data_IF_867270261939
#
_entry.id   IF_867270261939
#
_cell.length_a   1.000
_cell.length_b   1.000
_cell.length_c   1.000
_cell.angle_alpha   90.00
_cell.angle_beta   90.00
_cell.angle_gamma   90.00
#
_symmetry.space_group_name_H-M   'P 1'
#
loop_
_entity.id
_entity.type
_entity.pdbx_description
1 polymer ?
#
# COMPACT_ATOMS: atom_id res chain seq x y z
N UNK A 1 -22.10 24.86 -11.52
CA UNK A 1 -21.40 24.56 -13.10
C UNK A 1 -19.64 24.16 -13.03
N UNK A 2 -18.80 24.87 -12.31
CA UNK A 2 -17.72 25.34 -11.93
C UNK A 2 -16.99 23.64 -11.56
N UNK A 3 -17.88 22.87 -10.65
CA UNK A 3 -17.46 21.54 -9.74
C UNK A 3 -17.09 20.45 -10.82
N UNK A 4 -18.48 20.53 -12.42
CA UNK A 4 -18.17 19.53 -13.21
C UNK A 4 -17.49 19.35 -14.24
N UNK A 5 -16.94 20.77 -14.22
CA UNK A 5 -15.87 21.04 -15.01
C UNK A 5 -14.67 20.73 -14.50
N UNK A 6 -14.18 21.36 -13.65
CA UNK A 6 -13.19 20.42 -12.70
C UNK A 6 -12.62 19.02 -12.68
N UNK A 7 -13.94 18.59 -13.01
CA UNK A 7 -13.68 16.67 -12.57
C UNK A 7 -13.40 16.17 -13.91
N UNK A 8 -13.98 16.83 -15.20
CA UNK A 8 -13.76 16.11 -16.38
C UNK A 8 -12.35 16.87 -17.09
N UNK A 9 -12.03 17.61 -16.18
CA UNK A 9 -10.42 18.02 -16.50
C UNK A 9 -9.19 16.90 -15.88
N UNK A 10 -9.25 15.99 -14.86
CA UNK A 10 -9.16 15.38 -13.63
C UNK A 10 -8.90 13.91 -14.48
N UNK A 11 -9.65 13.52 -15.41
CA UNK A 11 -9.59 12.52 -15.36
C UNK A 11 -8.70 12.07 -16.77
N UNK A 12 -8.44 12.47 -17.86
CA UNK A 12 -7.85 12.76 -18.69
C UNK A 12 -6.22 12.71 -18.22
N UNK A 13 -5.89 14.05 -17.37
CA UNK A 13 -4.75 14.08 -16.74
C UNK A 13 -4.06 13.02 -15.77
N UNK A 14 -5.21 12.21 -15.23
CA UNK A 14 -4.90 10.41 -14.44
C UNK A 14 -4.54 9.60 -15.79
N UNK A 15 -5.47 9.85 -16.66
CA UNK A 15 -4.90 8.67 -17.98
C UNK A 15 -3.28 9.32 -18.67
N UNK A 16 -3.17 10.45 -18.36
CA UNK A 16 -1.64 10.84 -18.92
C UNK A 16 -0.78 10.25 -18.39
N UNK A 17 -1.08 10.36 -16.57
CA UNK A 17 0.09 9.91 -15.51
C UNK A 17 0.14 8.14 -15.75
N UNK A 18 -0.75 7.54 -16.12
CA UNK A 18 -0.77 6.02 -16.64
C UNK A 18 0.01 5.65 -17.78
N UNK A 19 -0.30 7.02 -18.46
CA UNK A 19 0.97 6.26 -19.71
C UNK A 19 2.51 7.44 -19.90
N UNK A 20 2.79 7.24 -18.57
CA UNK A 20 4.12 7.98 -18.16
C UNK A 20 4.74 6.52 -17.67
N UNK A 21 4.53 5.34 -18.19
CA UNK A 21 5.49 4.55 -17.32
C UNK A 21 6.77 4.66 -16.95
N UNK A 22 7.00 4.63 -15.74
CA UNK A 22 8.53 5.34 -15.51
C UNK A 22 9.34 4.50 -16.29
N UNK A 23 10.67 4.68 -16.76
CA UNK A 23 11.84 4.15 -17.03
C UNK A 23 12.58 3.62 -16.09
N UNK A 24 12.45 2.34 -16.01
CA UNK A 24 13.11 1.68 -15.19
C UNK A 24 14.40 1.31 -15.15
N UNK A 25 15.29 2.25 -14.60
CA UNK A 25 16.79 2.00 -14.72
C UNK A 25 17.48 1.74 -13.82
N UNK A 26 18.87 1.05 -14.45
CA UNK A 26 19.40 0.73 -13.31
C UNK A 26 19.77 1.21 -12.19
N UNK A 27 20.04 0.34 -11.08
CA UNK A 27 19.99 0.79 -9.72
C UNK A 27 21.78 0.61 -9.50
N UNK A 28 22.06 1.84 -8.74
CA UNK A 28 23.66 1.54 -8.22
C UNK A 28 23.66 2.72 -7.27
N UNK A 29 24.46 1.81 -6.07
CA UNK A 29 24.54 2.60 -4.74
C UNK A 29 25.55 2.22 -3.85
N UNK A 30 25.83 2.85 -2.99
CA UNK A 30 26.90 2.71 -1.64
C UNK A 30 26.77 3.77 -0.64
N UNK A 31 26.65 2.77 0.53
CA UNK A 31 25.76 3.68 1.55
C UNK A 31 27.35 2.90 2.47
N UNK A 32 28.18 3.89 3.00
CA UNK A 32 28.87 3.68 4.25
C UNK A 32 28.43 4.06 5.19
N UNK A 33 27.50 4.80 5.73
CA UNK A 33 26.93 5.29 6.49
C UNK A 33 25.30 5.43 6.33
N UNK A 34 24.39 4.45 7.90
CA UNK A 34 23.30 4.72 7.85
C UNK A 34 22.61 5.38 8.67
N UNK A 35 21.60 6.51 8.25
CA UNK A 35 21.33 7.38 9.03
C UNK A 35 19.85 7.31 9.09
N UNK A 36 19.19 7.88 10.53
CA UNK A 36 17.73 7.68 10.59
C UNK A 36 16.54 7.99 9.49
N UNK A 37 16.83 9.30 8.94
CA UNK A 37 16.29 10.38 7.80
C UNK A 37 16.52 10.05 6.66
N UNK A 38 17.42 8.84 6.38
CA UNK A 38 17.79 8.08 4.61
C UNK A 38 16.73 7.90 4.46
N UNK A 39 16.38 8.53 2.92
CA UNK A 39 14.81 7.77 1.80
C UNK A 39 15.40 6.97 1.35
N UNK A 40 16.42 6.17 1.20
CA UNK A 40 16.87 5.20 0.00
C UNK A 40 16.78 3.99 0.89
N UNK A 41 16.89 3.69 2.47
CA UNK A 41 16.71 2.35 2.95
C UNK A 41 15.55 2.91 3.56
N UNK A 42 14.68 1.36 3.54
CA UNK A 42 13.93 1.52 4.40
C UNK A 42 13.87 0.23 5.55
N UNK A 43 13.43 0.45 6.29
CA UNK A 43 13.45 -0.23 8.09
C UNK A 43 11.96 -0.80 8.30
N UNK A 44 12.33 -2.22 8.98
CA UNK A 44 10.81 -2.48 9.17
C UNK A 44 10.99 -3.74 10.10
N UNK A 45 10.41 -4.03 11.06
CA UNK A 45 10.50 -4.76 12.02
C UNK A 45 11.52 -4.13 13.51
N UNK A 46 12.38 -4.65 13.67
CA UNK A 46 13.03 -4.33 14.65
C UNK A 46 14.48 -3.46 14.28
N UNK A 47 14.90 -3.57 12.95
CA UNK A 47 16.19 -3.02 12.60
C UNK A 47 15.84 -1.57 12.54
N UNK A 48 16.80 -0.95 12.65
CA UNK A 48 16.89 0.54 13.07
C UNK A 48 18.56 1.15 12.57
N UNK A 49 18.76 2.06 12.54
CA UNK A 49 20.23 2.67 12.50
C UNK A 49 20.49 3.24 13.48
N UNK A 50 21.96 2.57 14.11
CA UNK A 50 22.30 3.30 15.31
C UNK A 50 24.06 3.67 15.10
N UNK A 51 24.52 4.88 15.07
CA UNK A 51 26.06 4.78 15.07
C UNK A 51 26.35 4.96 13.60
N UNK A 52 25.65 4.94 12.46
CA UNK A 52 26.00 4.88 11.27
C UNK A 52 26.25 3.47 10.71
N UNK A 53 25.64 2.20 11.35
CA UNK A 53 25.37 1.04 11.06
C UNK A 53 23.87 0.47 11.11
N UNK A 54 23.10 -0.26 10.76
CA UNK A 54 21.63 -0.92 10.95
C UNK A 54 22.25 -2.11 12.14
N UNK A 55 21.28 -1.57 12.97
CA UNK A 55 21.53 -3.03 14.52
C UNK A 55 19.92 -3.45 13.87
N UNK A 56 20.04 -5.21 13.12
CA UNK A 56 18.53 -5.60 12.89
C UNK A 56 17.70 -6.60 14.26
N UNK A 57 18.14 -6.22 15.25
CA UNK A 57 18.02 -6.61 16.56
C UNK A 57 18.05 -6.21 17.91
N UNK A 58 17.09 -6.10 18.76
CA UNK A 58 17.46 -5.11 20.04
C UNK A 58 18.03 -6.51 21.06
N UNK A 59 18.80 -5.96 21.76
CA UNK A 59 18.97 -6.24 23.18
C UNK A 59 17.87 -6.75 23.84
N UNK A 60 17.12 -5.87 24.03
CA UNK A 60 15.91 -6.50 25.29
C UNK A 60 14.70 -6.90 24.67
N UNK A 61 14.91 -7.39 23.08
CA UNK A 61 13.89 -8.11 22.62
C UNK A 61 13.83 -9.88 22.40
N UNK A 62 12.87 -10.42 23.07
CA UNK A 62 12.58 -11.81 22.97
C UNK A 62 13.18 -12.66 21.87
N UNK A 63 11.97 -11.87 20.66
CA UNK A 63 12.08 -12.66 19.35
C UNK A 63 11.53 -11.16 18.44
N UNK A 64 12.14 -11.43 17.62
CA UNK A 64 11.82 -10.63 16.61
C UNK A 64 12.33 -10.88 15.05
N UNK A 65 12.13 -9.87 14.28
CA UNK A 65 12.28 -9.79 12.70
C UNK A 65 12.71 -8.42 12.48
N UNK A 66 14.65 -8.04 12.08
CA UNK A 66 14.29 -7.01 11.35
C UNK A 66 14.85 -7.22 10.01
N UNK A 67 14.14 -5.84 9.39
CA UNK A 67 14.38 -5.80 7.61
C UNK A 67 15.17 -4.60 7.40
N UNK A 68 16.19 -4.50 6.48
CA UNK A 68 16.81 -3.38 6.03
C UNK A 68 16.25 -3.73 4.53
N UNK A 69 15.65 -2.73 3.93
CA UNK A 69 15.13 -3.05 2.35
C UNK A 69 15.84 -1.46 1.64
N UNK A 70 16.03 -1.57 0.34
CA UNK A 70 15.99 -0.44 -0.66
C UNK A 70 14.86 0.14 -1.15
N UNK A 71 14.82 1.04 -1.16
CA UNK A 71 13.56 1.90 -1.12
C UNK A 71 12.78 1.82 -2.07
N UNK A 72 13.55 2.01 -3.26
CA UNK A 72 12.95 1.55 -4.82
C UNK A 72 13.27 0.15 -5.62
N UNK A 73 12.14 -0.22 -6.00
CA UNK A 73 11.87 -1.43 -6.72
C UNK A 73 12.98 -1.70 -7.60
N UNK A 74 14.05 -3.22 -7.82
CA UNK A 74 15.19 -3.26 -8.44
C UNK A 74 14.29 -3.74 -10.01
N UNK A 75 14.47 -3.66 -11.31
CA UNK A 75 14.33 -4.21 -12.56
C UNK A 75 15.26 -5.50 -12.65
N UNK A 76 15.04 -6.32 -12.73
CA UNK A 76 16.02 -7.76 -12.53
C UNK A 76 15.78 -8.35 -14.12
N UNK A 77 14.35 -8.61 -14.56
CA UNK A 77 14.51 -8.50 -16.29
C UNK A 77 13.33 -8.41 -16.74
N UNK A 78 13.83 -8.18 -18.17
CA UNK A 78 12.41 -7.70 -19.18
C UNK A 78 11.57 -8.66 -20.16
N UNK A 79 10.77 -8.92 -19.77
CA UNK A 79 9.22 -9.50 -20.22
C UNK A 79 9.29 -9.11 -21.98
N UNK A 80 9.44 -7.97 -22.59
CA UNK A 80 9.75 -7.65 -23.76
C UNK A 80 10.79 -7.94 -24.68
N UNK A 81 12.31 -8.13 -24.33
CA UNK A 81 13.47 -8.25 -24.37
C UNK A 81 13.96 -9.56 -24.37
N UNK A 82 13.46 -10.16 -22.66
CA UNK A 82 14.29 -11.20 -22.35
C UNK A 82 15.52 -10.56 -22.24
N UNK A 83 15.77 -9.90 -21.77
CA UNK A 83 17.20 -9.29 -21.39
C UNK A 83 17.14 -9.67 -19.35
N UNK A 84 18.20 -9.98 -19.21
CA UNK A 84 18.12 -10.22 -17.67
C UNK A 84 19.55 -8.95 -16.89
N UNK A 85 19.07 -9.06 -15.42
CA UNK A 85 20.19 -7.80 -15.49
C UNK A 85 21.16 -8.56 -14.95
N UNK A 86 22.68 -8.56 -15.28
CA UNK A 86 23.68 -8.10 -14.40
C UNK A 86 23.78 -7.67 -12.65
N UNK A 87 23.90 -8.29 -11.62
CA UNK A 87 24.34 -7.38 -10.62
C UNK A 87 25.30 -7.69 -9.48
N UNK A 88 26.07 -6.93 -8.63
CA UNK A 88 26.75 -7.50 -8.01
C UNK A 88 26.35 -6.02 -6.71
N UNK A 89 26.54 -6.74 -5.45
CA UNK A 89 26.23 -6.16 -3.85
C UNK A 89 27.35 -6.89 -3.75
N UNK A 90 27.93 -5.65 -2.72
CA UNK A 90 29.31 -5.66 -1.81
C UNK A 90 28.69 -4.97 -0.22
N UNK A 91 28.46 -5.89 0.61
CA UNK A 91 28.07 -5.58 1.72
C UNK A 91 29.20 -6.08 2.80
N UNK A 92 29.27 -5.03 4.05
CA UNK A 92 29.62 -5.76 5.58
C UNK A 92 28.91 -5.82 6.19
N UNK A 93 28.98 -6.86 7.01
CA UNK A 93 28.12 -7.15 8.30
C UNK A 93 29.13 -7.56 9.42
N UNK A 94 28.57 -7.52 10.88
CA UNK A 94 29.16 -8.38 12.49
C UNK A 94 27.56 -9.14 12.70
N UNK A 95 28.25 -10.34 12.74
CA UNK A 95 27.54 -11.34 13.89
C UNK A 95 28.15 -11.38 15.30
N UNK A 96 27.86 -11.35 16.16
CA UNK A 96 28.14 -11.17 17.59
C UNK A 96 27.18 -12.58 18.30
N UNK A 97 27.77 -13.04 18.35
CA UNK A 97 27.76 -14.16 19.50
C UNK A 97 27.45 -14.09 20.65
N UNK A 98 28.20 -13.16 21.74
CA UNK A 98 28.08 -12.64 22.54
C UNK A 98 29.25 -13.71 23.61
N UNK A 99 29.48 -14.31 23.21
CA UNK A 99 30.55 -15.09 23.70
C UNK A 99 29.98 -16.54 24.30
N UNK A 100 28.51 -16.61 23.96
CA UNK A 100 27.85 -17.48 24.29
C UNK A 100 27.83 -19.01 23.68
N UNK A 101 27.71 -20.53 24.82
CA UNK A 101 28.02 -21.66 23.97
C UNK A 101 26.51 -22.17 23.18
N UNK A 102 25.68 -21.04 22.77
CA UNK A 102 24.16 -21.27 21.92
C UNK A 102 24.36 -19.50 21.91
N UNK A 103 23.69 -19.58 20.53
CA UNK A 103 23.52 -18.33 19.27
C UNK A 103 22.51 -18.73 18.35
N UNK A 104 21.76 -18.06 17.92
CA UNK A 104 20.80 -17.61 16.54
C UNK A 104 20.34 -16.78 16.25
N UNK A 105 20.12 -16.56 14.91
CA UNK A 105 19.66 -17.21 13.82
C UNK A 105 20.00 -17.47 12.75
N UNK A 106 21.04 -16.26 12.74
CA UNK A 106 21.84 -15.75 11.24
C UNK A 106 21.05 -14.77 10.45
N UNK A 107 21.67 -14.39 9.45
CA UNK A 107 21.62 -13.11 8.47
C UNK A 107 21.07 -13.49 7.40
N UNK A 108 20.25 -12.83 6.43
CA UNK A 108 20.00 -13.31 4.83
C UNK A 108 20.11 -12.15 4.01
N UNK A 109 20.86 -11.74 2.93
CA UNK A 109 20.61 -10.93 1.92
C UNK A 109 19.46 -11.93 0.82
N UNK A 110 18.61 -11.07 0.35
CA UNK A 110 17.32 -11.50 -0.07
C UNK A 110 16.88 -10.70 -1.48
N UNK A 111 16.27 -11.55 -2.67
CA UNK A 111 15.71 -10.82 -3.58
C UNK A 111 14.19 -11.47 -3.86
N UNK A 112 13.25 -10.83 -3.41
CA UNK A 112 11.33 -11.50 -3.26
C UNK A 112 10.55 -10.32 -4.00
N UNK A 113 9.76 -10.15 -4.65
CA UNK A 113 9.00 -9.75 -5.17
C UNK A 113 8.94 -8.22 -4.94
N UNK A 114 8.57 -7.33 -5.74
CA UNK A 114 8.51 -6.00 -5.14
C UNK A 114 7.07 -5.70 -4.48
N UNK A 115 7.09 -4.92 -2.94
CA UNK A 115 6.35 -5.13 -1.92
C UNK A 115 5.95 -6.19 -1.20
N UNK A 116 6.81 -7.72 -1.41
CA UNK A 116 7.17 -8.87 -0.19
C UNK A 116 6.96 -7.98 1.06
N UNK A 117 6.62 -8.48 1.87
CA UNK A 117 6.24 -7.77 3.46
C UNK A 117 6.69 -8.88 3.99
N UNK A 118 7.24 -8.75 5.57
CA UNK A 118 7.46 -9.68 6.44
C UNK A 118 6.44 -11.02 6.37
N UNK A 119 6.61 -12.27 6.31
CA UNK A 119 5.71 -13.26 6.60
C UNK A 119 5.14 -13.40 7.85
N UNK A 120 3.68 -13.64 7.99
CA UNK A 120 3.18 -13.90 9.20
C UNK A 120 3.61 -15.25 10.15
N UNK A 121 4.48 -14.93 11.27
CA UNK A 121 4.83 -15.38 12.08
C UNK A 121 6.43 -16.12 11.56
N UNK A 122 7.04 -15.30 11.08
CA UNK A 122 8.14 -15.25 10.41
C UNK A 122 9.36 -15.21 11.67
N UNK A 123 9.58 -16.05 12.39
CA UNK A 123 11.03 -15.61 13.55
C UNK A 123 12.03 -16.58 13.85
N UNK A 124 12.89 -16.38 14.68
CA UNK A 124 13.47 -16.80 14.61
C UNK A 124 14.34 -18.26 13.38
N UNK A 125 13.70 -18.97 13.26
CA UNK A 125 14.85 -20.15 12.37
C UNK A 125 13.82 -19.85 10.84
N UNK A 126 12.69 -19.08 11.11
CA UNK A 126 12.19 -18.81 9.46
C UNK A 126 13.29 -17.34 9.04
N UNK A 127 13.97 -17.17 9.40
CA UNK A 127 14.90 -15.81 8.86
C UNK A 127 14.20 -14.83 8.24
N UNK A 128 12.97 -14.54 8.94
CA UNK A 128 12.13 -13.53 8.84
C UNK A 128 11.57 -13.34 7.43
N UNK A 129 11.99 -14.72 6.76
CA UNK A 129 11.22 -14.95 5.24
C UNK A 129 10.63 -15.71 5.13
N UNK A 130 10.38 -16.67 5.57
CA UNK A 130 9.70 -18.11 5.50
C UNK A 130 8.53 -17.83 6.53
N UNK A 131 7.25 -18.64 6.72
CA UNK A 131 6.49 -19.26 7.83
C UNK A 131 6.16 -20.76 7.05
N UNK A 132 5.50 -21.54 8.44
CA UNK A 132 5.12 -22.86 7.97
C UNK A 132 4.83 -23.68 6.70
N UNK A 133 3.74 -22.31 6.55
CA UNK A 133 3.37 -22.84 5.19
C UNK A 133 3.99 -23.03 3.68
N UNK A 134 5.26 -21.69 3.92
CA UNK A 134 6.19 -21.38 2.83
C UNK A 134 7.33 -21.83 2.49
N UNK A 135 7.88 -22.51 3.98
CA UNK A 135 9.08 -23.67 3.91
C UNK A 135 9.47 -23.92 2.52
N UNK A 136 8.60 -24.57 1.61
CA UNK A 136 8.91 -25.08 0.45
C UNK A 136 8.22 -25.04 -0.59
N UNK A 137 8.04 -23.64 -1.12
CA UNK A 137 7.05 -23.47 -2.14
C UNK A 137 7.43 -22.24 -3.09
N UNK A 138 7.95 -22.45 -4.36
CA UNK A 138 7.38 -21.73 -5.52
C UNK A 138 6.66 -20.90 -5.58
N UNK A 139 5.98 -20.60 -5.08
CA UNK A 139 5.19 -19.43 -5.07
C UNK A 139 5.48 -18.30 -4.33
N UNK A 140 6.66 -18.51 -3.47
CA UNK A 140 7.59 -17.54 -2.90
C UNK A 140 8.17 -16.63 -3.37
N UNK A 141 8.62 -16.87 -4.74
CA UNK A 141 9.20 -16.10 -5.57
C UNK A 141 10.82 -15.42 -5.07
N UNK A 142 11.43 -16.17 -4.61
CA UNK A 142 12.99 -15.30 -3.29
C UNK A 142 13.80 -16.51 -3.79
N UNK A 143 14.74 -15.78 -3.72
CA UNK A 143 16.38 -15.96 -3.72
C UNK A 143 16.86 -15.64 -2.79
N UNK A 144 17.46 -16.12 -1.63
CA UNK A 144 18.78 -15.47 -0.85
C UNK A 144 20.14 -16.23 -0.83
N UNK A 145 20.65 -15.44 -0.09
CA UNK A 145 22.01 -16.10 0.67
C UNK A 145 22.21 -15.64 1.92
N UNK A 146 22.44 -16.64 2.76
CA UNK A 146 22.33 -16.75 4.43
C UNK A 146 23.77 -17.03 5.04
N UNK A 147 23.87 -16.56 6.15
CA UNK A 147 24.67 -16.74 6.83
C UNK A 147 23.95 -17.45 7.93
N UNK A 148 23.76 -18.40 8.27
CA UNK A 148 23.18 -19.39 9.18
C UNK A 148 23.93 -19.59 10.32
N UNK A 149 23.96 -19.24 11.57
CA UNK A 149 24.34 -19.48 12.63
C UNK A 149 24.00 -20.93 13.48
N UNK A 150 22.54 -21.22 13.40
CA UNK A 150 21.88 -22.48 14.00
C UNK A 150 21.65 -23.53 13.01
N UNK A 151 22.03 -24.68 13.12
CA UNK A 151 21.62 -25.61 12.19
C UNK A 151 20.47 -26.40 12.35
N UNK A 152 19.11 -26.32 12.05
CA UNK A 152 17.97 -27.18 12.11
C UNK A 152 17.94 -28.04 11.94
N UNK A 153 17.40 -29.39 12.45
CA UNK A 153 17.71 -30.82 11.94
C UNK A 153 16.78 -30.94 10.88
N UNK A 154 15.59 -29.79 10.57
CA UNK A 154 14.63 -30.18 9.53
C UNK A 154 15.11 -30.10 8.34
N UNK A 155 16.02 -29.44 8.10
CA UNK A 155 15.96 -28.71 6.66
C UNK A 155 17.82 -28.46 6.54
N UNK A 156 18.53 -28.29 7.56
CA UNK A 156 19.71 -27.63 7.61
C UNK A 156 20.83 -28.95 7.26
N UNK A 157 22.35 -29.06 7.03
CA UNK A 157 23.05 -29.55 7.09
C UNK A 157 23.75 -29.52 8.44
N UNK A 158 24.16 -30.50 8.95
CA UNK A 158 24.06 -30.59 10.36
C UNK A 158 25.09 -30.00 10.83
N UNK A 159 25.75 -28.41 10.37
CA UNK A 159 26.43 -27.80 10.31
C UNK A 159 26.15 -26.22 10.56
N UNK A 160 26.37 -25.38 11.06
CA UNK A 160 26.20 -23.76 10.68
C UNK A 160 27.32 -23.77 9.00
N UNK A 161 26.16 -22.56 8.62
CA UNK A 161 26.78 -22.86 7.04
C UNK A 161 26.71 -21.35 6.50
N UNK A 162 27.32 -21.34 5.07
CA UNK A 162 26.23 -20.48 4.35
C UNK A 162 25.97 -20.71 3.34
N UNK A 163 24.90 -20.68 2.78
CA UNK A 163 23.88 -20.54 1.88
C UNK A 163 23.55 -20.06 0.40
N UNK A 164 22.80 -20.73 -0.20
CA UNK A 164 21.84 -19.96 -1.31
C UNK A 164 20.82 -20.92 -1.70
N UNK A 165 19.76 -20.50 -1.15
CA UNK A 165 18.47 -20.89 -1.48
C UNK A 165 17.43 -20.16 -2.38
N UNK A 166 16.52 -21.36 -2.67
CA UNK A 166 15.87 -20.85 -4.29
C UNK A 166 14.27 -21.48 -3.50
N UNK A 167 13.56 -20.38 -3.37
CA UNK A 167 11.89 -20.93 -2.83
C UNK A 167 12.30 -21.77 -1.52
N UNK A 168 12.59 -21.90 -1.10
CA UNK A 168 12.98 -22.77 -0.04
C UNK A 168 13.94 -22.74 1.59
N UNK A 169 13.75 -22.49 2.18
CA UNK A 169 14.37 -22.73 3.58
C UNK A 169 15.26 -23.03 3.77
N UNK A 170 15.70 -24.38 2.51
CA UNK A 170 16.84 -25.54 2.58
C UNK A 170 17.65 -24.74 1.66
N UNK A 171 18.67 -24.65 1.93
CA UNK A 171 19.60 -24.58 1.00
C UNK A 171 19.94 -25.35 -0.45
N UNK A 172 19.87 -24.73 -1.52
CA UNK A 172 20.01 -25.47 -2.59
C UNK A 172 21.84 -25.99 -3.22
N UNK A 173 22.38 -25.04 -2.51
CA UNK A 173 23.70 -25.20 -1.88
C UNK A 173 24.46 -24.46 -0.92
N UNK A 174 25.23 -25.41 -0.17
CA UNK A 174 25.82 -24.51 0.63
C UNK A 174 27.52 -24.91 1.76
N UNK A 175 28.29 -24.11 2.02
CA UNK A 175 29.51 -24.28 2.72
C UNK A 175 29.32 -24.21 4.21
N UNK A 176 30.22 -25.59 4.92
CA UNK A 176 30.40 -25.24 6.42
C UNK A 176 30.77 -23.78 6.52
N UNK A 177 30.16 -22.73 7.38
CA UNK A 177 30.83 -21.92 8.50
C UNK A 177 31.01 -21.91 10.16
N UNK A 178 31.30 -21.15 10.14
CA UNK A 178 31.23 -21.17 12.06
C UNK A 178 31.27 -19.94 12.09
N UNK A 179 30.38 -19.64 12.87
CA UNK A 179 29.73 -18.06 13.66
C UNK A 179 30.72 -17.87 14.94
N UNK A 180 30.67 -18.64 15.29
CA UNK A 180 31.54 -18.70 16.94
C UNK A 180 33.07 -17.94 16.66
N UNK A 181 33.54 -18.86 15.95
CA UNK A 181 35.07 -18.47 15.05
C UNK A 181 35.21 -17.11 14.83
N UNK A 182 34.05 -16.64 13.74
CA UNK A 182 34.23 -15.30 13.30
C UNK A 182 33.41 -13.81 14.65
N UNK A 183 33.32 -14.64 15.33
CA UNK A 183 32.17 -14.00 16.47
C UNK A 183 32.67 -12.02 17.21
N UNK A 184 32.02 -11.00 16.23
CA UNK A 184 31.99 -9.86 16.60
C UNK A 184 33.12 -9.43 15.55
N UNK A 185 33.87 -10.15 14.54
CA UNK A 185 34.27 -9.78 13.54
C UNK A 185 33.72 -9.35 12.19
N UNK A 186 34.48 -8.47 11.14
CA UNK A 186 33.73 -7.67 9.80
C UNK A 186 34.06 -8.84 9.13
N UNK A 187 32.77 -9.31 8.77
CA UNK A 187 32.92 -10.29 7.76
C UNK A 187 32.13 -9.04 6.39
N UNK A 188 32.91 -9.42 5.17
CA UNK A 188 33.29 -8.61 3.94
C UNK A 188 33.04 -9.22 2.95
N UNK A 189 31.57 -9.48 2.26
CA UNK A 189 30.60 -9.95 1.46
C UNK A 189 30.47 -9.17 0.04
N UNK A 190 30.73 -10.29 -1.15
CA UNK A 190 30.37 -10.07 -2.73
C UNK A 190 29.46 -10.99 -3.08
N UNK A 191 28.58 -10.56 -3.28
CA UNK A 191 27.55 -11.45 -4.22
C UNK A 191 27.30 -10.77 -5.52
N UNK A 192 27.75 -11.68 -6.70
CA UNK A 192 27.47 -11.38 -8.12
C UNK A 192 26.34 -11.74 -8.55
N UNK A 193 25.99 -11.46 -9.59
CA UNK A 193 25.10 -12.95 -10.54
C UNK A 193 25.45 -12.24 -11.90
N UNK A 194 26.11 -13.34 -12.32
CA UNK A 194 26.07 -13.16 -14.41
C UNK A 194 25.06 -13.44 -14.71
N UNK A 195 24.09 -12.86 -15.84
CA UNK A 195 23.20 -13.30 -15.94
C UNK A 195 23.40 -14.09 -17.56
N UNK A 196 24.46 -14.15 -18.51
CA UNK A 196 24.54 -15.03 -19.51
C UNK A 196 25.06 -16.40 -18.87
N UNK A 197 25.56 -16.64 -18.29
CA UNK A 197 26.43 -17.91 -16.97
C UNK A 197 25.09 -18.71 -16.51
N UNK A 198 24.11 -17.47 -16.41
CA UNK A 198 23.07 -17.71 -15.28
C UNK A 198 23.49 -18.41 -13.89
N UNK A 199 24.80 -17.53 -13.10
CA UNK A 199 24.87 -18.13 -11.86
C UNK A 199 25.40 -16.99 -10.85
N UNK A 200 24.76 -17.26 -9.67
CA UNK A 200 25.16 -16.61 -8.61
C UNK A 200 26.03 -17.35 -8.13
N UNK A 201 27.09 -16.25 -7.37
CA UNK A 201 28.27 -16.36 -6.35
C UNK A 201 28.33 -15.70 -5.36
N UNK A 202 28.53 -16.18 -4.67
CA UNK A 202 29.15 -15.49 -3.01
C UNK A 202 30.32 -15.14 -3.09
N UNK A 203 30.90 -14.57 -2.14
CA UNK A 203 32.59 -14.73 -1.47
C UNK A 203 32.45 -14.01 -0.53
N UNK A 204 33.10 -14.31 0.76
CA UNK A 204 33.49 -13.51 1.94
C UNK A 204 35.11 -13.55 2.25
N UNK A 205 35.01 -12.95 3.54
CA UNK A 205 36.62 -12.68 3.81
C UNK A 205 36.48 -12.19 4.99
N UNK A 206 37.49 -12.40 6.16
CA UNK A 206 37.13 -11.75 7.34
C UNK A 206 38.42 -10.30 7.47
N UNK A 207 38.38 -9.55 8.74
CA UNK A 207 39.03 -8.34 8.75
C UNK A 207 40.18 -9.12 9.67
N UNK A 208 39.67 -10.22 10.84
CA UNK A 208 40.87 -9.98 12.04
C UNK A 208 41.10 -12.10 11.98
N UNK A 209 39.97 -12.83 11.78
CA UNK A 209 39.86 -14.08 12.12
C UNK A 209 39.69 -14.53 10.83
N UNK A 210 40.97 -15.67 10.48
CA UNK A 210 40.99 -16.25 8.65
C UNK A 210 41.45 -17.62 8.81
N UNK A 211 40.57 -18.62 8.87
CA UNK A 211 40.70 -20.19 8.48
C UNK A 211 41.07 -20.49 7.28
N UNK A 212 42.39 -20.90 7.02
CA UNK A 212 42.70 -22.19 5.45
C UNK A 212 42.12 -23.34 5.02
N UNK A 213 40.77 -23.56 6.20
CA UNK A 213 40.00 -24.96 5.50
C UNK A 213 38.96 -24.46 5.90
N UNK A 214 38.42 -23.62 5.79
CA UNK A 214 36.87 -22.85 5.37
C UNK A 214 37.21 -22.49 4.04
N UNK A 215 36.03 -23.11 3.11
CA UNK A 215 35.57 -22.38 1.86
C UNK A 215 35.29 -21.25 1.68
N UNK A 216 35.65 -20.17 1.28
CA UNK A 216 34.61 -18.71 2.08
C UNK A 216 34.51 -18.01 0.75
N UNK A 217 33.69 -19.07 -0.28
CA UNK A 217 32.68 -18.62 -1.37
C UNK A 217 32.24 -20.24 -1.63
N UNK A 218 30.58 -19.53 -3.15
CA UNK A 218 29.87 -20.82 -2.83
C UNK A 218 29.39 -20.05 -4.27
N UNK A 219 28.95 -20.98 -5.66
CA UNK A 219 28.05 -20.75 -6.71
C UNK A 219 27.17 -21.78 -6.82
N UNK A 220 26.16 -21.18 -7.26
CA UNK A 220 24.87 -21.79 -7.27
C UNK A 220 24.58 -21.63 -9.18
N UNK A 221 23.89 -22.59 -9.78
CA UNK A 221 23.50 -22.28 -11.24
C UNK A 221 21.94 -21.90 -10.88
N UNK A 222 21.67 -20.56 -11.48
CA UNK A 222 20.09 -20.63 -11.45
C UNK A 222 19.94 -19.53 -12.41
N UNK A 223 18.60 -19.80 -12.94
CA UNK A 223 18.13 -18.96 -14.04
C UNK A 223 16.94 -17.89 -13.23
N UNK A 224 18.03 -16.23 -12.49
CA UNK A 224 16.70 -15.97 -11.68
C UNK A 224 15.21 -15.38 -12.39
N UNK A 225 15.54 -14.98 -14.37
CA UNK A 225 14.51 -14.78 -14.63
C UNK A 225 13.02 -16.15 -14.77
N UNK A 226 13.45 -16.90 -14.40
CA UNK A 226 12.48 -18.08 -14.13
C UNK A 226 12.05 -18.42 -12.53
N UNK A 227 12.37 -17.88 -11.70
CA UNK A 227 12.21 -17.91 -10.34
C UNK A 227 11.64 -16.70 -9.80
N UNK A 228 12.22 -15.26 -10.29
CA UNK A 228 11.81 -14.05 -9.70
C UNK A 228 10.96 -13.27 -11.07
N UNK A 229 10.04 -12.31 -10.18
CA UNK A 229 9.46 -11.44 -10.99
C UNK A 229 10.08 -10.04 -11.95
N UNK A 230 10.21 -9.28 -12.73
CA UNK A 230 10.61 -8.34 -13.25
C UNK A 230 10.91 -7.45 -12.26
N UNK A 231 10.56 -6.93 -11.59
CA UNK A 231 11.01 -6.36 -10.36
C UNK A 231 10.94 -7.07 -8.97
N UNK A 232 12.32 -6.49 -8.16
CA UNK A 232 11.92 -7.28 -7.19
C UNK A 232 12.16 -6.00 -6.00
N UNK A 233 12.03 -6.16 -4.82
CA UNK A 233 12.67 -5.87 -3.58
C UNK A 233 13.92 -6.59 -3.18
N UNK A 234 14.60 -5.72 -2.81
CA UNK A 234 16.35 -6.43 -2.21
C UNK A 234 16.32 -5.91 -0.59
N UNK A 235 16.97 -6.85 0.03
CA UNK A 235 17.69 -6.47 1.59
C UNK A 235 18.09 -7.49 2.50
N UNK A 236 18.06 -6.97 3.34
CA UNK A 236 18.71 -7.58 4.69
C UNK A 236 17.78 -8.33 5.54
N UNK A 237 17.62 -9.58 6.02
CA UNK A 237 16.72 -9.95 6.86
C UNK A 237 17.55 -10.70 8.45
N UNK A 238 16.95 -10.43 9.37
CA UNK A 238 17.77 -11.13 10.71
C UNK A 238 16.37 -11.39 11.03
N UNK A 239 16.34 -12.75 11.48
CA UNK A 239 15.40 -13.28 12.76
C UNK A 239 16.06 -13.54 14.18
N UNK A 240 15.39 -13.34 14.82
CA UNK A 240 15.70 -13.85 16.05
C UNK A 240 14.69 -14.37 16.87
N UNK A 241 15.33 -15.45 17.77
CA UNK A 241 14.81 -16.18 19.22
C UNK A 241 15.33 -15.65 20.34
N UNK A 242 15.15 -16.41 21.29
CA UNK A 242 15.39 -16.26 22.63
C UNK A 242 16.98 -16.34 23.49
N UNK A 243 17.57 -17.24 22.05
CA UNK A 243 18.94 -17.47 21.92
C UNK A 243 19.80 -16.37 20.91
N UNK A 244 20.11 -15.64 22.29
CA UNK A 244 20.58 -13.88 21.13
C UNK A 244 21.99 -14.33 20.71
N UNK A 245 21.88 -13.76 19.78
CA UNK A 245 22.96 -12.94 19.28
C UNK A 245 22.75 -11.80 18.25
N UNK A 246 24.00 -10.86 18.00
CA UNK A 246 23.59 -9.59 17.27
C UNK A 246 23.76 -9.62 16.34
N UNK A 247 23.01 -9.00 15.24
CA UNK A 247 23.59 -8.90 13.69
C UNK A 247 23.54 -7.12 13.26
N UNK A 248 24.68 -6.63 12.72
CA UNK A 248 24.72 -5.11 12.13
C UNK A 248 25.11 -5.09 11.37
N UNK A 249 24.26 -4.50 10.12
CA UNK A 249 24.84 -4.27 8.51
C UNK A 249 25.47 -3.01 8.93
N UNK A 250 26.67 -3.20 8.13
CA UNK A 250 28.09 -1.76 8.46
C UNK A 250 27.60 -1.01 7.26
N UNK A 251 27.97 -1.55 5.90
CA UNK A 251 27.75 -0.80 4.63
C UNK A 251 27.18 -1.75 3.68
N UNK A 252 26.73 -0.83 2.54
CA UNK A 252 26.06 -1.81 1.24
C UNK A 252 25.82 -0.81 0.50
N UNK A 253 26.49 -1.65 -0.87
CA UNK A 253 26.52 -1.03 -2.16
C UNK A 253 25.85 -2.24 -2.83
N UNK A 254 25.11 -1.54 -4.18
CA UNK A 254 24.39 -2.78 -5.29
C UNK A 254 24.72 -2.01 -6.71
N UNK A 255 24.65 -2.55 -7.41
CA UNK A 255 24.57 -2.35 -8.87
C UNK A 255 24.35 -3.42 -9.83
N UNK A 256 23.76 -3.05 -10.76
CA UNK A 256 22.64 -3.51 -11.42
C UNK A 256 22.93 -3.08 -13.34
N UNK A 257 22.77 -3.33 -14.26
CA UNK A 257 23.02 -3.39 -15.57
C UNK A 257 21.79 -3.29 -16.61
N UNK A 258 20.45 -3.44 -16.26
CA UNK A 258 19.42 -3.67 -16.85
C UNK A 258 18.68 -2.31 -16.73
N UNK A 259 18.80 -1.82 -17.85
CA UNK A 259 18.00 0.02 -18.15
C UNK A 259 16.49 -0.62 -18.70
N UNK A 260 15.40 -0.79 -18.58
CA UNK A 260 14.16 -1.07 -19.31
C UNK A 260 13.51 -0.13 -20.05
N UNK A 261 14.16 0.28 -21.15
CA UNK A 261 13.10 1.41 -22.32
C UNK A 261 11.71 1.28 -22.40
N UNK A 262 11.26 1.99 -21.54
CA UNK A 262 9.76 2.35 -21.99
C UNK A 262 9.09 1.98 -23.93
N UNK A 263 8.50 1.34 -24.27
CA UNK A 263 8.05 0.76 -25.31
C UNK A 263 7.64 1.89 -26.26
N UNK A 264 8.70 3.00 -26.48
CA UNK A 264 8.22 3.84 -27.75
C UNK A 264 8.61 3.21 -29.22
N UNK A 265 8.99 2.05 -29.13
CA UNK A 265 8.81 1.39 -30.95
C UNK A 265 7.32 1.06 -31.54
N UNK A 266 6.13 0.99 -30.44
CA UNK A 266 4.78 0.66 -31.04
C UNK A 266 4.30 2.22 -31.18
N UNK A 267 4.75 3.17 -30.82
CA UNK A 267 3.86 4.59 -30.84
C UNK A 267 3.38 4.71 -32.39
N UNK A 268 4.34 4.43 -33.42
CA UNK A 268 3.84 4.71 -34.94
C UNK A 268 2.71 4.33 -35.42
N UNK A 269 2.30 3.41 -35.34
CA UNK A 269 1.44 2.72 -35.84
C UNK A 269 -0.49 3.85 -34.76
N UNK A 270 -0.34 3.94 -33.55
CA UNK A 270 -1.23 3.99 -32.78
C UNK A 270 -1.64 5.64 -32.64
N UNK A 271 -0.27 6.47 -32.93
CA UNK A 271 -0.18 8.37 -32.90
C UNK A 271 -1.12 8.75 -34.54
N UNK A 272 -0.88 8.23 -35.57
CA UNK A 272 -1.88 8.46 -36.51
C UNK A 272 -3.14 7.89 -36.15
N UNK A 273 -3.45 6.91 -35.99
CA UNK A 273 -5.04 6.74 -35.71
C UNK A 273 -5.33 7.63 -34.44
N UNK A 274 -5.01 7.76 -33.34
CA UNK A 274 -5.29 8.72 -32.15
C UNK A 274 -5.34 10.17 -32.88
N UNK A 275 -4.49 10.51 -33.39
CA UNK A 275 -4.47 12.28 -34.16
C UNK A 275 -6.03 12.81 -35.01
N UNK A 276 -6.11 11.36 -35.43
CA UNK A 276 -7.58 11.67 -36.49
C UNK A 276 -8.58 11.69 -35.42
N UNK A 277 -8.72 11.41 -34.21
CA UNK A 277 -9.61 10.86 -33.82
C UNK A 277 -10.32 12.40 -32.64
N UNK A 278 -8.62 12.84 -32.57
CA UNK A 278 -8.57 14.06 -31.77
C UNK A 278 -8.88 15.21 -32.52
N UNK A 279 -8.58 15.13 -33.79
CA UNK A 279 -9.32 16.31 -34.95
C UNK A 279 -10.59 16.48 -35.20
N UNK A 280 -11.19 14.84 -35.28
CA UNK A 280 -12.75 14.75 -35.76
C UNK A 280 -13.85 15.20 -34.25
N UNK A 281 -13.14 15.01 -33.41
CA UNK A 281 -14.26 15.35 -32.08
C UNK A 281 -13.67 16.74 -31.60
N UNK A 282 -12.73 17.29 -31.70
CA UNK A 282 -12.21 18.96 -31.88
C UNK A 282 -13.36 19.69 -32.34
N UNK A 283 -13.43 19.51 -33.59
CA UNK A 283 -14.66 20.25 -34.72
C UNK A 283 -16.18 20.02 -34.31
N UNK A 284 -16.29 18.81 -33.45
CA UNK A 284 -17.71 18.55 -33.17
C UNK A 284 -18.02 18.72 -31.69
N UNK A 285 -17.23 19.12 -30.86
CA UNK A 285 -17.37 19.65 -29.84
C UNK A 285 -17.11 21.82 -29.95
N UNK A 286 -16.58 22.10 -30.92
CA UNK A 286 -16.54 23.95 -31.15
C UNK A 286 -18.36 23.75 -32.39
N UNK A 287 -18.30 22.91 -33.01
CA UNK A 287 -20.04 23.09 -33.48
C UNK A 287 -21.12 22.50 -32.76
N UNK A 288 -20.81 22.21 -31.54
CA UNK A 288 -21.99 21.64 -30.57
C UNK A 288 -22.39 23.01 -29.90
N UNK A 289 -20.90 23.62 -29.40
CA UNK A 289 -21.19 24.86 -28.82
C UNK A 289 -21.98 26.15 -29.89
N UNK A 290 -21.33 26.38 -31.24
CA UNK A 290 -22.17 27.17 -31.94
C UNK A 290 -23.64 26.95 -31.73
N UNK A 291 -24.53 25.67 -32.00
CA UNK A 291 -25.57 25.26 -32.09
C UNK A 291 -25.80 25.57 -31.02
N UNK A 292 -25.70 25.21 -29.70
CA UNK A 292 -26.31 25.73 -28.53
C UNK A 292 -25.81 27.25 -28.49
N UNK A 293 -25.44 28.12 -28.71
CA UNK A 293 -25.66 29.65 -28.51
C UNK A 293 -26.39 30.24 -29.53
N UNK A 294 -26.63 29.63 -31.10
CA UNK A 294 -27.57 29.76 -31.66
C UNK A 294 -29.01 29.92 -30.98
N UNK A 295 -29.43 28.44 -30.72
CA UNK A 295 -30.33 27.69 -29.75
C UNK A 295 -30.89 28.96 -28.62
N UNK A 296 -30.05 28.67 -27.74
CA UNK A 296 -30.17 29.95 -27.09
C UNK A 296 -30.38 31.54 -27.26
N UNK A 297 -29.79 31.84 -28.39
CA UNK A 297 -30.57 33.28 -28.96
C UNK A 297 -31.70 33.36 -29.70
N UNK A 298 -32.04 32.17 -30.54
CA UNK A 298 -33.54 31.96 -30.49
C UNK A 298 -34.85 31.96 -29.59
N UNK A 299 -34.46 31.37 -28.40
CA UNK A 299 -35.06 30.88 -27.55
C UNK A 299 -35.32 32.41 -26.55
N UNK A 300 -34.47 33.05 -26.73
CA UNK A 300 -34.24 34.54 -26.14
C UNK A 300 -34.97 35.40 -26.43
N UNK A 301 -34.34 35.81 -27.81
CA UNK A 301 -35.73 36.15 -29.14
C UNK A 301 -37.53 35.90 -28.68
N UNK A 302 -37.52 34.61 -28.44
CA UNK A 302 -39.12 33.90 -28.46
C UNK A 302 -39.39 34.32 -27.14
N UNK A 303 -38.36 34.60 -25.77
CA UNK A 303 -39.14 35.44 -24.79
C UNK A 303 -39.42 36.54 -24.77
N UNK A 304 -38.77 37.36 -25.52
CA UNK A 304 -39.33 38.65 -25.80
C UNK A 304 -40.27 39.34 -26.95
N UNK A 305 -40.88 38.33 -27.63
CA UNK A 305 -41.90 38.21 -28.56
C UNK A 305 -42.97 37.44 -27.87
N UNK A 306 -42.78 36.74 -26.94
CA UNK A 306 -43.86 35.96 -26.22
C UNK A 306 -44.64 36.87 -25.26
N UNK A 307 -44.51 38.17 -24.74
CA UNK A 307 -44.50 39.03 -23.73
C UNK A 307 -45.62 40.73 -24.07
N UNK A 308 -45.43 39.94 -25.51
CA UNK A 308 -46.41 41.39 -26.01
C UNK A 308 -47.96 40.81 -26.68
N UNK A 309 -47.95 39.12 -26.12
CA UNK A 309 -49.60 39.03 -26.49
C UNK A 309 -50.14 37.96 -25.40
N UNK A 310 -49.99 38.60 -24.66
CA UNK A 310 -50.76 38.20 -23.05
C UNK A 310 -51.25 38.53 -21.89
N UNK A 311 -51.89 40.06 -22.77
CA UNK A 311 -52.56 40.85 -22.01
C UNK A 311 -53.98 41.30 -22.43
N UNK A 312 -54.69 40.29 -22.66
CA UNK A 312 -56.19 40.43 -22.73
C UNK A 312 -57.28 39.07 -22.42
N UNK A 313 -56.26 38.58 -21.82
CA UNK A 313 -57.35 37.42 -21.74
C UNK A 313 -57.18 37.13 -20.06
N UNK A 314 -56.84 37.41 -19.19
CA UNK A 314 -57.13 36.34 -17.50
C UNK A 314 -57.30 38.01 -16.37
N UNK A 315 -58.31 38.69 -16.89
CA UNK A 315 -59.30 39.41 -15.72
C UNK A 315 -60.31 39.11 -15.55
N UNK A 316 -60.51 37.62 -14.69
CA UNK A 316 -61.45 36.39 -14.83
C UNK A 316 -60.82 35.29 -14.31
N UNK A 317 -59.60 35.47 -12.60
CA UNK A 317 -59.67 34.19 -12.31
C UNK A 317 -59.18 34.74 -10.49
N UNK A 318 -59.22 36.02 -10.41
CA UNK A 318 -58.91 36.57 -9.27
C UNK A 318 -59.87 36.26 -7.83
N UNK A 319 -60.28 35.39 -7.16
CA UNK A 319 -60.52 35.23 -6.29
C UNK A 319 -60.67 33.31 -6.17
N UNK A 320 -59.77 32.60 -5.78
CA UNK A 320 -60.06 31.64 -4.88
C UNK A 320 -58.59 31.12 -4.37
N UNK A 321 -58.30 31.00 -3.20
CA UNK A 321 -56.97 30.13 -2.70
C UNK A 321 -55.93 31.07 -2.56
N UNK A 322 -55.73 32.09 -1.60
CA UNK A 322 -54.82 32.59 -0.94
C UNK A 322 -55.07 31.86 0.58
N UNK A 323 -54.54 31.18 0.90
CA UNK A 323 -54.25 30.47 2.05
C UNK A 323 -53.81 28.66 2.08
N UNK A 324 -52.56 28.64 2.46
CA UNK A 324 -51.59 27.63 3.26
C UNK A 324 -50.46 27.47 2.61
N UNK A 325 -50.06 28.35 3.31
CA UNK A 325 -47.96 28.30 3.32
C UNK A 325 -47.56 28.37 4.91
N UNK A 326 -48.48 28.05 5.71
CA UNK A 326 -48.15 27.78 7.27
C UNK A 326 -48.29 26.44 7.77
N UNK A 327 -48.15 25.41 7.38
CA UNK A 327 -47.60 24.01 7.75
C UNK A 327 -46.41 22.92 7.51
N UNK A 328 -45.50 22.75 8.35
CA UNK A 328 -44.57 22.24 8.27
C UNK A 328 -44.78 20.35 8.19
N UNK A 329 -45.27 20.52 7.27
CA UNK A 329 -45.98 18.98 6.43
C UNK A 329 -44.45 18.81 5.52
N UNK A 330 -43.63 17.62 5.98
CA UNK A 330 -42.45 16.99 4.91
C UNK A 330 -43.71 16.14 4.03
N UNK A 331 -42.75 16.48 2.89
CA UNK A 331 -42.91 15.23 1.92
C UNK A 331 -43.99 14.16 1.97
N UNK A 332 -45.44 13.66 1.87
CA UNK A 332 -46.15 12.59 2.04
C UNK A 332 -45.37 11.51 0.95
N UNK A 333 -45.94 10.36 1.85
CA UNK A 333 -45.59 8.97 0.79
C UNK A 333 -45.49 9.02 -0.55
N UNK A 334 -46.32 9.74 -1.27
CA UNK A 334 -46.59 9.68 -2.73
C UNK A 334 -46.08 10.88 -3.25
N UNK A 335 -45.68 12.06 -2.89
CA UNK A 335 -44.59 13.58 -3.27
C UNK A 335 -42.89 13.17 -3.40
N UNK A 336 -42.42 11.85 -2.71
CA UNK A 336 -41.45 11.78 -2.58
C UNK A 336 -40.32 11.50 -4.21
N UNK A 337 -41.47 11.52 -5.29
CA UNK A 337 -40.76 11.94 -6.60
C UNK A 337 -40.27 13.46 -7.15
N UNK A 338 -41.07 14.23 -6.83
CA UNK A 338 -41.17 15.47 -6.45
C UNK A 338 -39.60 15.86 -6.16
N UNK A 339 -39.30 15.58 -5.22
CA UNK A 339 -37.82 15.98 -4.50
C UNK A 339 -36.50 15.21 -5.66
N UNK A 340 -36.66 14.40 -7.24
CA UNK A 340 -35.96 14.35 -7.63
C UNK A 340 -35.67 15.54 -8.77
N UNK A 341 -34.28 15.37 -8.93
CA UNK A 341 -33.27 16.11 -10.44
C UNK A 341 -34.02 16.02 -11.36
N UNK A 342 -34.32 17.22 -12.09
CA UNK A 342 -35.13 17.24 -13.26
C UNK A 342 -33.96 16.53 -14.53
N UNK A 343 -33.09 16.45 -14.18
CA UNK A 343 -32.00 15.85 -15.04
C UNK A 343 -31.24 14.48 -15.38
N UNK A 344 -32.30 14.21 -14.16
CA UNK A 344 -32.23 12.28 -14.05
C UNK A 344 -33.22 11.59 -15.12
N UNK A 345 -34.04 12.69 -16.20
CA UNK A 345 -34.50 12.53 -17.62
C UNK A 345 -35.42 10.80 -17.10
N UNK A 346 -36.42 11.17 -16.36
CA UNK A 346 -37.32 9.79 -15.88
C UNK A 346 -36.72 8.34 -16.23
N UNK A 347 -35.32 8.08 -16.64
CA UNK A 347 -34.99 6.79 -16.77
C UNK A 347 -34.28 6.39 -15.48
N UNK A 348 -35.38 5.96 -14.80
CA UNK A 348 -35.11 5.76 -13.39
C UNK A 348 -36.47 4.63 -12.70
N UNK A 349 -36.00 3.48 -12.14
CA UNK A 349 -36.93 2.60 -11.26
C UNK A 349 -37.32 3.15 -10.15
N UNK A 350 -38.83 3.44 -10.07
CA UNK A 350 -39.47 4.26 -9.30
C UNK A 350 -39.60 3.78 -7.76
N UNK A 351 -39.45 1.82 -8.02
CA UNK A 351 -39.11 1.56 -6.55
C UNK A 351 -37.82 1.49 -5.79
N UNK A 352 -37.10 1.64 -6.76
CA UNK A 352 -35.20 2.12 -6.53
C UNK A 352 -35.10 3.59 -6.15
N UNK A 353 -35.82 4.53 -6.73
CA UNK A 353 -36.38 6.14 -6.16
C UNK A 353 -36.90 6.29 -4.52
N UNK A 354 -37.52 5.55 -4.52
CA UNK A 354 -38.74 5.42 -3.56
C UNK A 354 -37.92 4.40 -2.26
N UNK A 355 -37.36 3.69 -2.50
CA UNK A 355 -36.32 2.92 -1.69
C UNK A 355 -35.21 3.33 -1.12
N UNK A 356 -34.56 4.74 -2.06
CA UNK A 356 -33.51 4.96 -1.71
C UNK A 356 -33.97 6.26 -0.86
N UNK A 357 -34.82 7.10 -1.19
CA UNK A 357 -35.72 8.38 -0.47
C UNK A 357 -35.97 7.82 1.17
N UNK A 358 -36.46 6.80 1.48
CA UNK A 358 -36.94 5.93 2.30
C UNK A 358 -35.67 5.66 3.40
N UNK A 359 -34.93 4.91 2.94
CA UNK A 359 -33.50 4.77 3.68
C UNK A 359 -32.63 6.21 4.34
N UNK A 360 -32.59 6.83 2.94
CA UNK A 360 -32.14 8.39 3.30
C UNK A 360 -32.74 9.40 4.47
N UNK A 361 -34.03 8.83 4.70
CA UNK A 361 -34.77 9.59 5.58
C UNK A 361 -34.95 8.85 7.08
N UNK A 362 -34.24 8.09 7.10
CA UNK A 362 -34.38 6.77 8.16
C UNK A 362 -33.08 6.96 8.70
N UNK A 363 -31.92 6.95 7.91
CA UNK A 363 -30.53 7.72 8.20
C UNK A 363 -30.00 9.42 8.60
N UNK A 364 -31.51 10.11 8.46
CA UNK A 364 -31.20 11.22 8.90
C UNK A 364 -32.09 11.13 10.35
N UNK A 365 -32.42 10.71 10.80
CA UNK A 365 -33.82 10.47 11.87
C UNK A 365 -32.72 11.30 13.05
N UNK A 366 -33.36 12.11 13.78
CA UNK A 366 -33.25 13.14 14.66
C UNK A 366 -32.36 12.86 16.15
N UNK A 367 -33.21 10.99 16.11
CA UNK A 367 -32.57 10.71 17.35
C UNK A 367 -31.43 9.32 17.01
N UNK A 368 -30.36 9.34 17.39
CA UNK A 368 -28.90 8.08 16.87
C UNK A 368 -29.74 6.65 16.93
N UNK A 369 -30.32 6.29 17.82
CA UNK A 369 -30.95 5.20 18.58
C UNK A 369 -31.92 4.79 17.44
N UNK A 370 -32.27 5.28 16.68
CA UNK A 370 -33.69 5.25 15.43
C UNK A 370 -33.24 4.92 14.30
N UNK A 371 -31.71 5.60 14.38
CA UNK A 371 -30.80 5.06 12.51
C UNK A 371 -30.69 3.57 12.63
N UNK A 372 -30.56 3.41 11.60
CA UNK A 372 -30.30 1.95 10.98
C UNK A 372 -28.68 1.93 11.16
N UNK A 373 -28.31 1.16 11.58
CA UNK A 373 -26.91 0.29 11.09
C UNK A 373 -26.39 0.56 9.94
N UNK A 374 -24.80 0.36 8.96
CA UNK A 374 -24.78 0.84 7.64
C UNK A 374 -25.20 -0.98 7.06
N UNK A 375 -25.53 -2.01 8.05
CA UNK A 375 -25.84 -3.29 7.51
C UNK A 375 -27.39 -3.23 6.90
N UNK A 376 -28.33 -2.31 7.90
CA UNK A 376 -29.41 -2.77 7.21
C UNK A 376 -29.71 -1.94 6.68
N UNK A 377 -29.37 -0.31 6.64
CA UNK A 377 -29.14 0.16 5.09
C UNK A 377 -29.04 -0.43 3.88
N UNK A 378 -27.74 -1.31 4.03
CA UNK A 378 -27.25 -1.65 2.69
C UNK A 378 -28.91 -2.54 2.32
N UNK A 379 -29.02 -3.66 3.25
CA UNK A 379 -29.65 -4.51 3.15
C UNK A 379 -31.05 -4.31 2.63
N UNK A 380 -31.61 -3.33 3.08
CA UNK A 380 -32.96 -2.45 2.12
C UNK A 380 -32.80 -2.18 0.51
N UNK A 381 -31.56 -1.45 0.79
CA UNK A 381 -30.98 -1.19 -0.49
C UNK A 381 -31.35 -1.83 -1.51
N UNK A 382 -30.78 -3.28 -1.55
CA UNK A 382 -30.33 -4.33 -1.98
C UNK A 382 -31.60 -4.92 -2.34
N UNK A 383 -33.12 -4.61 -1.58
CA UNK A 383 -33.87 -5.21 -1.60
C UNK A 383 -34.21 -6.53 -0.59
N UNK A 384 -33.46 -7.12 -0.15
CA UNK A 384 -33.28 -7.77 0.74
C UNK A 384 -34.31 -8.02 2.08
N UNK A 385 -34.44 -6.99 2.49
CA UNK A 385 -35.08 -6.74 3.55
C UNK A 385 -36.40 -5.59 3.25
N UNK A 386 -37.36 -5.84 4.21
CA UNK A 386 -38.76 -4.76 4.49
C UNK A 386 -38.07 -3.56 4.02
N UNK A 387 -38.84 -2.26 3.70
CA UNK A 387 -38.62 -1.15 3.97
C UNK A 387 -39.22 -0.44 5.08
N UNK A 388 -38.44 0.39 6.66
CA UNK A 388 -39.57 0.91 7.46
C UNK A 388 -40.64 1.57 7.28
N UNK A 389 -41.09 0.98 8.21
CA UNK A 389 -42.42 2.27 8.33
C UNK A 389 -41.95 3.89 8.65
N UNK A 390 -41.87 4.82 8.06
CA UNK A 390 -41.29 5.84 8.66
C UNK A 390 -43.08 6.81 8.97
N UNK A 391 -42.75 7.66 9.73
CA UNK A 391 -43.70 8.85 10.43
C UNK A 391 -43.96 9.68 9.42
N UNK A 392 -45.35 10.23 9.23
CA UNK A 392 -45.77 11.32 8.39
C UNK A 392 -45.37 12.89 8.67
N UNK A 393 -44.91 12.63 9.79
CA UNK A 393 -44.59 13.79 10.35
C UNK A 393 -42.66 13.91 10.69
N UNK A 394 -42.23 14.66 10.51
CA UNK A 394 -41.07 14.94 11.20
C UNK A 394 -41.09 15.34 12.37
N UNK A 395 -39.95 14.24 12.96
CA UNK A 395 -40.21 14.28 14.76
C UNK A 395 -39.07 15.24 15.13
N UNK A 396 -40.03 16.15 16.31
CA UNK A 396 -39.01 16.99 16.66
C UNK A 396 -37.50 17.00 17.33
N UNK A 397 -36.37 17.16 16.81
CA UNK A 397 -35.19 17.13 17.89
C UNK A 397 -35.26 17.24 18.87
N UNK A 398 -35.08 16.01 20.14
CA UNK A 398 -35.26 16.45 20.96
C UNK A 398 -33.75 16.04 21.52
N UNK A 399 -33.28 17.09 21.97
CA UNK A 399 -31.58 17.63 22.03
C UNK A 399 -32.09 16.81 23.92
N UNK A 400 -30.93 15.72 24.34
CA UNK A 400 -30.88 15.85 26.04
C UNK A 400 -29.97 16.83 26.88
N UNK A 401 -30.69 17.22 27.42
CA UNK A 401 -29.91 18.48 28.17
C UNK A 401 -29.02 17.81 29.06
N UNK A 402 -27.60 17.62 28.57
CA UNK A 402 -26.86 17.10 29.98
C UNK A 402 -26.35 18.13 30.80
N UNK A 403 -27.14 17.74 32.01
CA UNK A 403 -26.91 18.36 33.17
C UNK A 403 -25.56 18.04 33.78
N UNK A 404 -24.59 18.81 33.58
CA UNK A 404 -23.07 18.60 33.79
C UNK A 404 -23.30 18.62 35.37
N UNK A 405 -23.36 17.37 36.25
CA UNK A 405 -23.15 17.51 37.68
C UNK A 405 -21.98 17.87 37.82
N UNK A 406 -21.57 18.75 38.76
CA UNK A 406 -20.42 19.09 39.49
C UNK A 406 -20.28 18.54 40.42
N UNK A 407 -19.47 17.33 39.92
CA UNK A 407 -18.58 16.34 41.32
C UNK A 407 -17.55 17.43 42.16
N UNK A 408 -17.73 18.22 43.08
CA UNK A 408 -16.48 19.02 44.30
C UNK A 408 -16.25 17.92 44.34
N UNK A 409 -14.85 17.40 44.16
CA UNK A 409 -14.09 16.74 44.48
C UNK A 409 -13.00 17.72 45.53
N UNK A 410 -13.46 17.38 47.28
CA UNK A 410 -12.46 18.08 47.92
C UNK A 410 -11.05 17.16 48.22
N UNK A 411 -10.45 18.56 48.27
CA UNK A 411 -8.70 17.78 48.84
C UNK A 411 -8.99 17.46 50.35
N UNK A 412 -9.07 16.57 51.12
CA UNK A 412 -8.55 15.89 52.20
C UNK A 412 -6.77 15.92 52.73
N UNK A 413 -6.01 16.58 53.59
CA UNK A 413 -5.36 16.81 53.83
C UNK A 413 -4.82 16.19 55.83
N UNK A 414 -4.52 15.35 55.59
CA UNK A 414 -4.46 14.68 56.53
C UNK A 414 -3.38 14.68 57.07
N UNK A 415 -3.02 15.49 58.08
CA UNK A 415 -2.39 15.70 59.38
C UNK A 415 -2.16 15.11 60.08
N UNK A 416 -0.86 13.78 60.50
CA UNK A 416 -0.73 13.30 61.34
C UNK A 416 0.22 13.51 62.65
N UNK A 417 -0.11 14.45 63.72
CA UNK A 417 0.50 14.72 64.65
C UNK A 417 0.57 13.71 65.73
N UNK A 418 1.42 12.61 65.91
CA UNK A 418 1.47 11.61 67.05
C UNK A 418 2.07 12.65 68.01
N UNK A 419 2.15 13.00 69.38
CA UNK A 419 3.15 13.38 70.18
C UNK A 419 2.93 12.42 71.60
N UNK A 420 4.32 11.63 72.00
CA UNK A 420 4.57 11.75 73.57
C UNK A 420 3.41 10.73 74.41
N UNK A 421 4.00 9.60 74.53
CA UNK A 421 3.93 9.57 76.22
C UNK A 421 5.77 8.49 76.42
#
# INVERSE_FOLDING_TARGET
MATILYSIFKLPLFLILLFLLPSANSVSFKISRFEPNASNIQYHGEAAPSYGAIEMNKASSTFGVGWATYAERVPLWDSNTGNVSDFTTHFTFIIDTLGRNTYSDGLAFFLAPAGFEIPPNSRAEYLGLFNSTTTYSSQNQIVLVEFDSCANHEWDPPVEHVGINSNSIASAVYTPWNASFHSGDIADVWITYNASTKNLSVSWSYQRTSSSQEDTSLSYPIDLSKVLPEYVTIGFSAAFGPVAEKHTLLSWGFNSSLDIKGTSGKKEKNTRLIMGFAASSSVLIVGSIIAFAIFWGHKQKRRVTAQKRGETRETMNLASINGDLERGAGPRRGDLLLAMDEKLQNDFDEKKVECLMIVGLWCAHPDRNLRPSIRQAISVLNFDATTPNLPTQMPVPIYPIHIASVSSSGHSITTSLHEGR
#
